data_IF_199660838506
#
_entry.id   IF_199660838506
#
_cell.length_a   1.000
_cell.length_b   1.000
_cell.length_c   1.000
_cell.angle_alpha   90.00
_cell.angle_beta   90.00
_cell.angle_gamma   90.00
#
_symmetry.space_group_name_H-M   'P 1'
#
loop_
_entity.id
_entity.type
_entity.pdbx_description
1 polymer ?
#
# COMPACT_ATOMS: atom_id res chain seq x y z
N UNK A 1 -6.12 -45.04 90.01
CA UNK A 1 -4.70 -44.74 90.14
C UNK A 1 -4.32 -45.67 88.82
N UNK A 2 -4.22 -45.12 87.78
CA UNK A 2 -3.63 -43.73 87.34
C UNK A 2 -3.84 -43.49 85.79
N UNK A 3 -4.20 -42.68 85.48
CA UNK A 3 -4.43 -41.90 83.63
C UNK A 3 -3.12 -42.31 83.23
N UNK A 4 -3.31 -42.78 82.32
CA UNK A 4 -1.90 -42.62 81.17
C UNK A 4 -2.83 -41.68 79.57
N UNK A 5 -3.00 -40.87 79.69
CA UNK A 5 -3.37 -40.50 78.19
C UNK A 5 -2.07 -39.90 77.42
N UNK A 6 -1.81 -40.58 76.25
CA UNK A 6 -0.69 -40.73 75.06
C UNK A 6 -1.49 -40.13 74.11
N UNK A 7 -1.57 -38.82 74.04
CA UNK A 7 -1.71 -37.93 72.97
C UNK A 7 -0.32 -37.78 71.89
N UNK A 8 -0.22 -38.59 71.12
CA UNK A 8 0.68 -38.29 70.06
C UNK A 8 -0.03 -37.05 69.03
N UNK A 9 0.13 -36.16 68.96
CA UNK A 9 -0.11 -35.13 68.10
C UNK A 9 1.55 -34.72 67.08
N UNK A 10 2.20 -35.38 66.25
CA UNK A 10 2.50 -34.16 65.27
C UNK A 10 2.61 -35.09 63.73
N UNK A 11 2.30 -34.30 63.00
CA UNK A 11 3.65 -34.25 61.79
C UNK A 11 2.63 -33.39 60.94
N UNK A 12 3.56 -31.59 60.79
CA UNK A 12 3.56 -30.87 59.75
C UNK A 12 4.37 -31.47 59.05
N UNK A 13 4.00 -31.48 57.04
CA UNK A 13 4.94 -30.62 56.45
C UNK A 13 3.40 -30.12 55.24
N UNK A 14 3.71 -28.76 54.97
CA UNK A 14 2.80 -28.33 53.54
C UNK A 14 4.40 -28.14 52.75
N UNK A 15 4.31 -29.25 51.64
CA UNK A 15 5.06 -28.68 50.73
C UNK A 15 3.67 -28.72 49.55
N UNK A 16 3.94 -27.03 48.67
CA UNK A 16 3.60 -26.93 48.02
C UNK A 16 4.45 -26.55 46.92
N UNK A 17 4.91 -27.74 46.15
CA UNK A 17 5.16 -27.54 44.75
C UNK A 17 3.97 -27.50 44.06
N UNK A 18 3.57 -26.06 43.51
CA UNK A 18 2.54 -25.72 42.56
C UNK A 18 3.56 -25.79 41.43
N UNK A 19 4.00 -27.10 40.56
CA UNK A 19 3.98 -27.17 39.33
C UNK A 19 3.27 -27.92 38.60
N UNK A 20 2.51 -27.11 37.88
CA UNK A 20 1.17 -27.42 37.21
C UNK A 20 1.46 -28.72 36.22
N UNK A 21 0.94 -29.59 36.57
CA UNK A 21 0.43 -31.11 35.74
C UNK A 21 -0.45 -31.39 35.57
N UNK A 22 -0.62 -31.39 34.18
CA UNK A 22 -2.51 -31.37 33.36
C UNK A 22 -2.27 -32.85 33.56
N UNK A 23 -3.71 -33.00 33.43
CA UNK A 23 -4.49 -34.77 33.42
C UNK A 23 -3.65 -35.43 31.88
N UNK A 24 -3.47 -36.72 32.32
CA UNK A 24 -2.84 -37.63 31.20
C UNK A 24 -3.67 -37.75 29.83
N UNK A 25 -5.04 -37.09 29.96
CA UNK A 25 -5.76 -36.78 29.09
C UNK A 25 -7.02 -35.96 29.32
N UNK A 26 -7.82 -35.74 28.11
CA UNK A 26 -8.70 -34.47 28.09
C UNK A 26 -8.34 -33.28 27.76
N UNK A 27 -9.03 -32.12 28.16
CA UNK A 27 -8.68 -31.16 27.93
C UNK A 27 -8.27 -29.98 29.24
N UNK A 28 -7.31 -29.09 29.01
CA UNK A 28 -7.56 -27.96 30.41
C UNK A 28 -8.70 -26.81 30.69
N UNK A 29 -8.85 -27.14 32.07
CA UNK A 29 -9.90 -25.64 31.80
C UNK A 29 -9.12 -24.87 33.18
N UNK A 30 -9.58 -23.26 32.81
CA UNK A 30 -8.86 -22.25 33.98
C UNK A 30 -10.15 -21.98 33.75
N UNK A 31 -10.97 -22.06 35.38
CA UNK A 31 -12.08 -20.93 35.44
C UNK A 31 -13.77 -21.25 34.89
N UNK A 32 -13.60 -23.03 33.92
CA UNK A 32 -14.25 -23.57 33.37
C UNK A 32 -14.25 -25.01 33.73
N UNK A 33 -15.31 -25.94 33.93
CA UNK A 33 -15.12 -27.33 34.64
C UNK A 33 -15.90 -28.42 33.48
N UNK A 34 -16.21 -27.41 32.22
CA UNK A 34 -16.02 -28.30 30.93
C UNK A 34 -15.20 -27.77 29.78
N UNK A 35 -14.22 -27.97 29.88
CA UNK A 35 -13.18 -27.11 29.10
C UNK A 35 -13.70 -27.86 27.14
N UNK A 36 -13.88 -26.78 26.35
CA UNK A 36 -13.97 -27.03 24.98
C UNK A 36 -13.22 -27.43 24.00
N UNK A 37 -11.96 -27.07 24.34
CA UNK A 37 -11.00 -27.04 23.40
C UNK A 37 -9.35 -27.66 24.54
N UNK A 38 -8.36 -27.72 24.10
CA UNK A 38 -7.01 -28.42 24.58
C UNK A 38 -6.52 -27.50 25.68
N UNK A 39 -6.88 -26.02 26.02
CA UNK A 39 -6.46 -25.42 26.58
C UNK A 39 -7.82 -24.04 26.66
N UNK A 40 -8.48 -24.22 27.68
CA UNK A 40 -10.20 -23.05 27.47
C UNK A 40 -10.14 -22.33 29.21
N UNK A 41 -9.95 -20.90 29.22
CA UNK A 41 -9.65 -20.02 30.00
C UNK A 41 -10.82 -19.17 30.14
N UNK A 42 -11.74 -18.99 31.06
CA UNK A 42 -12.81 -18.48 31.52
C UNK A 42 -12.47 -17.41 32.35
N UNK A 43 -13.37 -16.31 32.04
CA UNK A 43 -13.59 -15.11 33.07
C UNK A 43 -14.58 -14.91 34.00
N UNK A 44 -15.41 -15.89 34.08
CA UNK A 44 -16.30 -16.11 34.77
C UNK A 44 -18.00 -15.89 34.28
N UNK A 45 -18.19 -14.82 33.58
CA UNK A 45 -19.36 -13.99 32.99
C UNK A 45 -19.51 -14.89 31.33
N UNK A 46 -19.71 -15.70 31.22
CA UNK A 46 -19.85 -16.57 30.04
C UNK A 46 -18.68 -16.60 28.68
N UNK A 47 -17.96 -15.39 29.03
CA UNK A 47 -16.97 -15.33 27.93
C UNK A 47 -15.74 -15.65 28.15
N UNK A 48 -15.40 -16.39 26.92
CA UNK A 48 -13.56 -17.25 27.19
C UNK A 48 -12.86 -15.79 27.11
N UNK A 49 -11.79 -16.14 27.68
CA UNK A 49 -10.75 -15.46 27.30
C UNK A 49 -9.40 -15.58 26.53
N UNK A 50 -9.28 -16.90 26.61
CA UNK A 50 -8.40 -17.63 25.72
C UNK A 50 -8.76 -18.94 25.09
N UNK A 51 -8.78 -19.41 23.77
CA UNK A 51 -8.79 -20.86 23.72
C UNK A 51 -7.69 -20.78 22.72
N UNK A 52 -6.89 -22.44 23.35
CA UNK A 52 -6.05 -22.96 22.30
C UNK A 52 -6.06 -23.85 21.81
N UNK A 53 -6.80 -24.11 20.27
CA UNK A 53 -6.94 -25.85 19.53
C UNK A 53 -6.20 -26.14 18.60
N UNK A 54 -6.40 -27.47 18.08
CA UNK A 54 -5.91 -27.59 16.87
C UNK A 54 -7.82 -28.21 16.15
N UNK A 55 -8.19 -27.16 14.99
CA UNK A 55 -8.93 -27.52 14.27
C UNK A 55 -8.66 -28.74 13.37
N UNK A 56 -9.19 -29.86 13.36
CA UNK A 56 -9.13 -31.10 12.88
C UNK A 56 -8.02 -31.84 12.38
N UNK A 57 -7.31 -33.13 12.54
CA UNK A 57 -6.44 -33.72 12.70
C UNK A 57 -5.75 -33.99 11.19
N UNK A 58 -6.84 -33.57 9.82
CA UNK A 58 -6.52 -33.25 8.96
C UNK A 58 -5.29 -32.55 8.55
N UNK A 59 -5.81 -31.15 9.10
CA UNK A 59 -5.33 -29.88 8.65
C UNK A 59 -4.00 -29.22 9.65
N UNK A 60 -3.45 -30.01 10.34
CA UNK A 60 -2.27 -29.43 11.20
C UNK A 60 -2.57 -27.66 11.80
N UNK A 61 -3.77 -27.05 12.08
CA UNK A 61 -4.07 -26.12 11.96
C UNK A 61 -3.97 -25.64 13.39
N UNK A 62 -3.13 -24.73 14.10
CA UNK A 62 -3.54 -24.61 15.50
C UNK A 62 -3.76 -23.16 15.77
N UNK A 63 -4.96 -22.75 15.96
CA UNK A 63 -5.65 -21.79 16.63
C UNK A 63 -5.61 -21.44 18.16
N UNK A 64 -5.28 -19.53 18.13
CA UNK A 64 -5.64 -18.96 19.27
C UNK A 64 -7.00 -18.13 19.38
N UNK A 65 -7.81 -18.36 19.62
CA UNK A 65 -9.06 -17.80 19.98
C UNK A 65 -8.77 -16.30 21.32
N UNK A 66 -8.90 -15.23 20.84
CA UNK A 66 -8.63 -14.02 21.50
C UNK A 66 -10.10 -13.43 21.80
N UNK A 67 -11.19 -13.58 22.68
CA UNK A 67 -12.02 -13.23 23.64
C UNK A 67 -13.66 -14.05 22.30
N UNK A 68 -14.59 -13.73 22.85
CA UNK A 68 -15.89 -14.56 22.45
C UNK A 68 -16.58 -14.48 23.22
N UNK A 69 -18.05 -15.03 23.29
CA UNK A 69 -18.97 -15.68 24.23
C UNK A 69 -18.58 -17.19 24.57
N UNK A 70 -19.51 -17.69 24.73
CA UNK A 70 -19.67 -19.34 25.74
C UNK A 70 -19.35 -20.14 24.24
N UNK A 71 -20.38 -19.68 23.05
CA UNK A 71 -20.69 -20.16 21.71
C UNK A 71 -19.80 -19.95 20.75
N UNK A 72 -19.49 -18.61 20.90
CA UNK A 72 -18.26 -17.74 19.70
C UNK A 72 -16.70 -17.52 19.78
N UNK A 73 -16.05 -17.41 18.38
CA UNK A 73 -14.85 -17.08 18.97
C UNK A 73 -15.39 -15.77 17.99
N UNK A 74 -14.69 -14.81 18.39
CA UNK A 74 -14.85 -13.35 17.65
C UNK A 74 -13.67 -12.70 17.17
N UNK A 75 -12.54 -13.24 17.34
CA UNK A 75 -11.18 -13.11 16.78
C UNK A 75 -10.37 -14.12 17.06
N UNK A 76 -9.43 -14.05 16.21
CA UNK A 76 -8.39 -15.59 15.85
C UNK A 76 -7.24 -15.70 15.30
N UNK A 77 -6.16 -15.83 15.80
CA UNK A 77 -4.84 -15.52 15.03
C UNK A 77 -4.73 -17.64 14.97
N UNK A 78 -4.80 -17.61 13.37
CA UNK A 78 -5.05 -19.12 13.11
C UNK A 78 -3.74 -19.47 12.20
N UNK A 79 -2.72 -20.37 12.71
CA UNK A 79 -2.05 -21.26 11.45
C UNK A 79 -2.96 -21.95 11.09
N UNK A 80 -2.43 -22.30 9.62
CA UNK A 80 -3.14 -23.16 9.08
C UNK A 80 -2.16 -23.24 7.36
N UNK A 81 -2.35 -24.65 6.92
CA UNK A 81 -1.56 -25.41 6.38
C UNK A 81 -1.32 -24.35 4.78
N UNK A 82 0.07 -24.30 4.34
CA UNK A 82 -0.47 -23.57 3.05
C UNK A 82 -0.22 -24.84 1.78
N UNK A 83 -0.11 -24.06 0.53
CA UNK A 83 -0.61 -25.21 -0.72
C UNK A 83 1.18 -25.91 -1.10
N UNK A 84 2.51 -25.29 -0.41
CA UNK A 84 3.56 -25.68 -0.30
C UNK A 84 3.90 -27.28 0.37
N UNK A 85 3.22 -27.65 0.76
CA UNK A 85 3.62 -28.83 1.70
C UNK A 85 4.75 -28.50 2.84
N UNK A 86 5.18 -29.71 3.63
CA UNK A 86 6.68 -29.49 4.51
C UNK A 86 5.90 -28.98 5.96
N UNK A 87 4.73 -28.90 6.07
CA UNK A 87 4.02 -28.42 7.51
C UNK A 87 4.40 -26.61 7.80
N UNK A 88 4.73 -26.42 5.96
CA UNK A 88 4.63 -24.60 6.31
C UNK A 88 3.55 -24.38 6.48
N UNK A 89 3.24 -23.16 7.70
CA UNK A 89 1.65 -22.32 7.95
C UNK A 89 2.03 -20.79 7.51
N UNK A 90 0.86 -21.16 7.02
CA UNK A 90 0.09 -19.42 6.63
C UNK A 90 -0.26 -18.66 8.43
N UNK A 91 0.11 -17.52 8.56
CA UNK A 91 -0.58 -16.79 9.67
C UNK A 91 -2.22 -16.21 8.89
N UNK A 92 -3.04 -16.53 9.80
CA UNK A 92 -3.90 -15.23 9.32
C UNK A 92 -4.77 -14.67 10.45
N UNK A 93 -4.31 -13.49 10.71
CA UNK A 93 -5.42 -12.69 11.78
C UNK A 93 -7.19 -12.63 11.24
N UNK A 94 -8.15 -13.22 11.91
CA UNK A 94 -9.22 -13.53 11.40
C UNK A 94 -10.17 -13.00 12.74
N UNK A 95 -10.86 -11.56 12.09
CA UNK A 95 -12.01 -10.47 12.93
C UNK A 95 -12.82 -10.97 12.53
N UNK A 96 -14.53 -11.53 13.58
CA UNK A 96 -15.78 -11.25 13.19
C UNK A 96 -16.42 -10.17 12.33
N UNK A 97 -16.96 -10.37 11.08
CA UNK A 97 -17.48 -9.07 11.42
C UNK A 97 -18.66 -8.90 10.86
N UNK A 98 -19.34 -8.34 12.18
CA UNK A 98 -21.00 -7.88 12.62
C UNK A 98 -21.10 -9.29 13.71
N UNK A 99 -22.74 -8.82 14.06
CA UNK A 99 -23.07 -9.48 14.87
C UNK A 99 -23.45 -10.82 14.21
N UNK A 100 -22.61 -11.70 13.80
CA UNK A 100 -22.89 -13.41 13.30
C UNK A 100 -22.75 -14.07 14.15
N UNK A 101 -23.84 -15.53 13.96
CA UNK A 101 -23.90 -16.29 15.46
C UNK A 101 -22.92 -17.61 14.96
N UNK A 102 -21.79 -16.88 14.43
CA UNK A 102 -20.47 -18.18 13.84
C UNK A 102 -19.14 -17.45 14.77
N UNK A 103 -18.69 -18.86 14.67
CA UNK A 103 -17.18 -18.72 15.25
C UNK A 103 -16.31 -18.02 13.93
N UNK A 104 -15.48 -16.82 14.24
CA UNK A 104 -14.28 -16.69 13.36
C UNK A 104 -13.82 -17.87 12.63
N UNK A 105 -13.01 -17.69 11.40
CA UNK A 105 -12.82 -18.88 10.60
C UNK A 105 -11.65 -18.03 9.79
N UNK A 106 -10.88 -18.74 8.88
CA UNK A 106 -10.22 -18.58 7.32
C UNK A 106 -10.48 -17.54 6.66
N UNK A 107 -12.23 -17.54 6.63
CA UNK A 107 -12.85 -17.02 5.41
C UNK A 107 -13.13 -15.31 5.97
N UNK A 108 -12.79 -15.34 7.45
CA UNK A 108 -12.77 -13.70 7.63
C UNK A 108 -11.43 -13.52 8.36
N UNK A 109 -10.67 -13.65 7.34
CA UNK A 109 -8.82 -12.95 7.83
C UNK A 109 -9.10 -11.60 7.21
N UNK A 110 -8.76 -10.74 7.73
CA UNK A 110 -8.56 -9.46 8.10
C UNK A 110 -7.18 -9.24 7.17
N UNK A 111 -6.40 -10.07 7.82
CA UNK A 111 -4.69 -9.94 7.42
C UNK A 111 -4.41 -11.72 7.56
N UNK A 112 -3.33 -11.37 6.66
CA UNK A 112 -2.64 -13.00 6.02
C UNK A 112 -1.44 -12.13 6.08
N UNK A 113 -0.56 -13.61 6.83
CA UNK A 113 0.57 -13.68 6.23
C UNK A 113 1.02 -15.47 5.95
N UNK A 114 1.76 -14.77 4.54
CA UNK A 114 2.13 -16.35 3.95
C UNK A 114 3.25 -16.47 4.09
N UNK A 115 3.42 -17.94 4.15
CA UNK A 115 4.85 -18.56 4.62
C UNK A 115 5.57 -18.76 3.25
N UNK A 116 4.92 -19.19 1.91
CA UNK A 116 4.73 -19.37 0.40
C UNK A 116 4.05 -19.01 -0.39
N UNK A 117 4.34 -18.25 -1.46
CA UNK A 117 4.41 -18.08 -2.33
C UNK A 117 4.97 -18.35 -4.04
N UNK A 118 4.33 -18.94 -4.97
CA UNK A 118 5.33 -19.03 -6.21
C UNK A 118 6.22 -18.32 -6.39
N UNK A 119 5.86 -16.84 -5.73
CA UNK A 119 7.01 -15.92 -6.00
C UNK A 119 7.84 -15.64 -4.80
N UNK A 120 8.06 -15.94 -4.36
CA UNK A 120 8.42 -16.14 -2.52
C UNK A 120 7.97 -16.38 -0.96
N UNK A 121 8.91 -15.55 -0.13
CA UNK A 121 8.49 -15.65 1.40
C UNK A 121 8.21 -14.40 1.72
N UNK A 122 7.28 -14.28 2.82
CA UNK A 122 7.29 -13.70 3.46
C UNK A 122 5.62 -12.15 2.88
N UNK A 123 5.04 -12.60 2.32
CA UNK A 123 3.85 -12.12 1.94
C UNK A 123 2.69 -11.33 3.12
N UNK A 124 2.70 -10.10 3.06
CA UNK A 124 0.97 -9.93 3.79
C UNK A 124 0.16 -9.43 2.81
N UNK A 125 -1.33 -10.24 3.08
CA UNK A 125 -2.47 -9.39 2.76
C UNK A 125 -3.14 -9.25 3.59
N UNK A 126 -3.38 -7.58 3.19
CA UNK A 126 -4.48 -6.98 3.78
C UNK A 126 -5.78 -6.89 3.65
N UNK A 127 -6.88 -7.50 4.25
CA UNK A 127 -8.58 -6.91 3.15
C UNK A 127 -7.97 -8.01 2.04
N UNK A 128 -7.23 -8.95 2.19
CA UNK A 128 -6.92 -10.25 0.82
C UNK A 128 -6.20 -11.60 1.46
N UNK A 129 -6.58 -12.48 1.16
CA UNK A 129 -5.84 -13.70 1.58
C UNK A 129 -5.03 -14.24 0.34
N UNK A 130 -4.91 -13.48 -0.64
CA UNK A 130 -4.13 -13.96 -2.04
C UNK A 130 -3.13 -12.77 -2.22
N UNK A 131 -2.27 -11.90 -1.79
CA UNK A 131 -1.26 -10.73 -1.77
C UNK A 131 -0.51 -11.47 -2.70
N UNK A 132 -0.77 -10.64 -4.31
CA UNK A 132 0.21 -10.68 -5.03
C UNK A 132 1.70 -9.69 -5.09
N UNK A 133 1.57 -9.06 -4.09
CA UNK A 133 2.84 -8.44 -3.82
C UNK A 133 3.12 -8.38 -2.18
N UNK A 134 4.62 -8.05 -1.96
CA UNK A 134 5.11 -8.27 -0.73
C UNK A 134 4.38 -7.67 0.45
N UNK A 135 2.87 -6.93 -0.03
CA UNK A 135 2.44 -6.09 0.71
C UNK A 135 1.33 -5.65 -0.28
N UNK A 136 0.39 -6.52 0.07
CA UNK A 136 -0.81 -6.37 -1.03
C UNK A 136 -2.15 -5.79 0.16
N UNK A 137 -2.52 -4.77 -0.08
CA UNK A 137 -4.10 -3.77 0.68
C UNK A 137 -5.06 -3.92 -0.28
N UNK A 138 -5.83 -4.49 0.15
CA UNK A 138 -7.50 -4.58 -0.45
C UNK A 138 -8.19 -3.58 -0.08
N UNK A 139 -7.64 -2.13 -0.55
CA UNK A 139 -8.51 -0.99 0.17
C UNK A 139 -7.80 0.29 -0.26
N UNK A 140 -8.24 0.98 0.75
CA UNK A 140 -7.58 2.87 0.84
C UNK A 140 -6.31 2.76 1.92
N UNK A 141 -5.55 3.14 1.94
CA UNK A 141 -4.07 3.40 2.45
C UNK A 141 -4.33 5.13 3.16
N UNK A 142 -4.46 4.96 4.26
CA UNK A 142 -4.39 6.68 4.88
C UNK A 142 -3.36 6.92 5.43
N UNK A 143 -2.65 7.94 5.01
CA UNK A 143 -0.93 7.81 5.32
C UNK A 143 -0.37 9.17 5.41
N UNK A 144 0.36 9.44 6.14
CA UNK A 144 0.62 11.15 6.08
C UNK A 144 1.92 11.58 5.57
N UNK A 145 2.62 10.58 5.25
CA UNK A 145 3.86 9.87 4.04
C UNK A 145 3.96 8.70 3.25
N UNK A 146 4.59 8.90 1.65
CA UNK A 146 4.94 7.63 1.54
C UNK A 146 5.96 7.99 0.89
N UNK A 147 7.16 7.36 1.32
CA UNK A 147 8.74 7.68 0.58
C UNK A 147 8.78 6.01 -0.02
N UNK A 148 9.15 6.76 -1.11
CA UNK A 148 9.54 5.48 -2.23
C UNK A 148 10.94 5.30 -2.52
N UNK A 149 11.67 4.61 -2.28
CA UNK A 149 13.35 4.36 -2.50
C UNK A 149 13.38 3.73 -4.07
N UNK A 150 13.75 4.36 -4.56
CA UNK A 150 13.80 3.76 -6.32
C UNK A 150 15.56 3.28 -6.04
N UNK A 151 16.04 2.22 -6.70
CA UNK A 151 16.89 1.27 -6.92
C UNK A 151 17.78 2.26 -8.63
N UNK A 152 18.27 3.59 -8.28
CA UNK A 152 19.18 3.62 -9.44
C UNK A 152 18.11 5.22 -9.64
N UNK A 153 19.40 6.58 -10.58
CA UNK A 153 19.02 7.73 -10.39
C UNK A 153 18.23 7.70 -11.80
N UNK A 154 17.27 7.08 -11.71
CA UNK A 154 15.68 7.81 -12.52
C UNK A 154 15.04 9.08 -12.61
N UNK A 155 15.87 10.30 -11.89
CA UNK A 155 15.47 11.56 -11.58
C UNK A 155 15.94 12.06 -13.18
N UNK A 156 15.14 12.45 -14.09
CA UNK A 156 15.04 12.82 -15.76
C UNK A 156 15.64 13.79 -15.93
N UNK A 157 16.92 14.66 -14.52
CA UNK A 157 18.12 15.83 -15.16
C UNK A 157 18.80 15.37 -16.18
N UNK A 158 18.57 13.99 -17.08
CA UNK A 158 19.12 14.49 -18.64
C UNK A 158 18.42 15.01 -19.08
N UNK A 159 17.51 15.36 -19.08
CA UNK A 159 16.82 16.27 -20.34
C UNK A 159 17.36 17.58 -20.23
N UNK A 160 18.34 18.06 -19.89
CA UNK A 160 19.04 19.18 -20.01
C UNK A 160 20.20 19.25 -19.95
N UNK A 161 20.68 18.18 -20.09
CA UNK A 161 22.10 17.68 -21.26
C UNK A 161 22.01 18.07 -23.13
N UNK A 162 22.99 18.57 -23.15
CA UNK A 162 23.35 19.53 -24.93
C UNK A 162 23.47 18.00 -25.78
N UNK A 163 23.51 16.45 -25.47
CA UNK A 163 22.59 15.79 -26.18
C UNK A 163 21.77 15.29 -26.45
N UNK A 164 20.66 15.95 -25.50
CA UNK A 164 19.19 15.68 -24.83
C UNK A 164 18.64 15.81 -26.82
N UNK A 165 17.68 14.46 -27.22
CA UNK A 165 17.23 15.20 -28.34
C UNK A 165 15.67 15.14 -27.89
N UNK A 166 15.50 16.37 -27.64
CA UNK A 166 14.41 17.03 -27.62
C UNK A 166 13.06 16.56 -28.55
N UNK A 167 11.82 16.39 -28.68
CA UNK A 167 11.07 15.65 -29.58
C UNK A 167 10.88 17.40 -30.31
N UNK A 168 10.38 17.12 -31.42
CA UNK A 168 9.29 18.27 -32.06
C UNK A 168 8.07 18.59 -31.55
N UNK A 169 7.44 19.77 -31.21
CA UNK A 169 5.91 19.98 -31.20
C UNK A 169 5.37 19.52 -32.07
N UNK A 170 5.36 19.64 -33.13
CA UNK A 170 4.74 18.71 -34.54
C UNK A 170 4.49 17.08 -34.19
N UNK A 171 5.89 16.36 -33.51
CA UNK A 171 5.89 15.16 -33.68
C UNK A 171 4.83 14.34 -31.90
N UNK A 172 5.24 15.36 -31.43
CA UNK A 172 4.16 15.16 -30.14
C UNK A 172 2.85 15.24 -30.71
N UNK A 173 2.57 16.52 -31.21
CA UNK A 173 0.99 16.53 -31.58
C UNK A 173 0.53 15.45 -32.34
N UNK A 174 1.42 14.67 -33.05
CA UNK A 174 0.98 14.03 -34.53
C UNK A 174 1.31 12.40 -33.30
N UNK A 175 1.73 12.45 -32.38
CA UNK A 175 1.44 11.14 -31.18
C UNK A 175 0.28 11.46 -30.66
N UNK A 176 0.29 12.65 -30.04
CA UNK A 176 -1.51 12.53 -29.35
C UNK A 176 -2.63 12.51 -30.06
N UNK A 177 -2.69 12.78 -31.09
CA UNK A 177 -3.27 12.32 -32.19
C UNK A 177 -3.83 11.43 -32.55
N UNK A 178 -2.62 10.56 -32.64
CA UNK A 178 -2.73 9.17 -33.09
C UNK A 178 -3.51 8.51 -31.71
N UNK A 179 -2.51 8.61 -30.75
CA UNK A 179 -2.78 7.85 -29.18
C UNK A 179 -3.62 8.58 -28.23
N UNK A 180 -3.69 9.80 -28.25
CA UNK A 180 -4.45 10.21 -27.48
C UNK A 180 -3.86 10.64 -25.78
N UNK A 181 -2.54 10.01 -25.72
CA UNK A 181 -2.16 10.44 -24.26
C UNK A 181 -1.18 10.71 -24.60
N UNK A 182 -0.04 11.37 -23.76
CA UNK A 182 1.24 11.70 -24.10
C UNK A 182 2.20 10.57 -24.07
N UNK A 183 3.34 10.35 -24.75
CA UNK A 183 4.76 9.79 -24.97
C UNK A 183 5.07 9.63 -23.84
N UNK A 184 5.46 8.34 -23.46
CA UNK A 184 5.83 7.83 -22.34
C UNK A 184 4.98 7.83 -21.39
N UNK A 185 3.86 7.98 -20.95
CA UNK A 185 2.66 8.06 -19.93
C UNK A 185 1.65 7.07 -20.05
N UNK A 186 1.31 6.09 -19.55
CA UNK A 186 0.83 4.97 -19.73
C UNK A 186 -0.59 5.76 -19.90
N UNK A 187 -1.27 4.66 -20.91
CA UNK A 187 -3.10 5.34 -21.26
C UNK A 187 -4.20 4.70 -20.23
N UNK A 188 -5.17 4.87 -20.54
CA UNK A 188 -6.06 4.87 -19.06
C UNK A 188 -6.25 3.69 -19.60
N UNK A 189 -6.47 2.69 -20.28
CA UNK A 189 -6.60 1.30 -20.67
C UNK A 189 -5.52 0.95 -19.81
N UNK A 190 -3.87 0.86 -20.56
CA UNK A 190 -3.04 0.14 -19.27
C UNK A 190 -3.47 0.34 -17.68
N UNK A 191 -3.67 1.42 -17.20
CA UNK A 191 -3.59 1.50 -16.06
C UNK A 191 -4.67 0.86 -15.36
N UNK A 192 -5.71 0.85 -16.01
CA UNK A 192 -6.80 0.11 -15.46
C UNK A 192 -6.48 -1.50 -15.60
N UNK A 193 -5.73 -2.11 -16.19
CA UNK A 193 -5.21 -3.03 -16.46
C UNK A 193 -4.34 -3.33 -15.69
N UNK A 194 -3.25 -2.66 -15.41
CA UNK A 194 -1.72 -3.40 -14.69
C UNK A 194 -1.91 -2.52 -13.59
N UNK A 195 -2.83 -1.47 -13.13
CA UNK A 195 -2.87 -0.39 -12.32
C UNK A 195 -1.66 0.70 -12.34
N UNK A 196 -1.39 1.63 -11.33
CA UNK A 196 -0.71 3.11 -11.61
C UNK A 196 0.73 3.00 -11.18
N UNK A 197 1.64 2.79 -11.12
CA UNK A 197 3.18 2.60 -10.87
C UNK A 197 2.89 4.07 -9.87
N UNK A 198 2.74 4.17 -9.02
CA UNK A 198 2.90 6.01 -8.54
C UNK A 198 4.45 6.64 -8.65
N UNK A 199 5.27 6.22 -8.37
CA UNK A 199 7.05 6.08 -8.54
C UNK A 199 7.32 6.28 -10.23
N UNK A 200 7.22 5.48 -10.47
CA UNK A 200 7.47 5.52 -12.56
C UNK A 200 6.36 6.78 -12.79
N UNK A 201 4.91 7.31 -12.77
CA UNK A 201 4.19 7.87 -13.26
C UNK A 201 4.46 9.30 -12.75
N UNK A 202 5.49 9.41 -11.45
CA UNK A 202 5.69 10.89 -10.82
C UNK A 202 7.39 11.00 -11.51
N UNK A 203 8.33 10.42 -11.80
CA UNK A 203 9.28 10.80 -12.87
C UNK A 203 8.89 11.05 -14.00
N UNK A 204 8.31 9.86 -14.84
CA UNK A 204 7.30 10.51 -16.08
C UNK A 204 7.16 12.06 -16.50
N UNK A 205 6.16 12.14 -15.42
CA UNK A 205 5.41 13.61 -14.98
C UNK A 205 6.56 14.72 -14.94
N UNK A 206 7.53 14.36 -14.06
CA UNK A 206 8.25 14.99 -14.14
C UNK A 206 9.24 15.67 -15.47
N UNK A 207 9.83 14.24 -15.59
CA UNK A 207 10.43 14.37 -17.13
C UNK A 207 9.37 15.55 -18.02
N UNK A 208 7.87 15.29 -18.19
CA UNK A 208 7.22 16.17 -19.40
C UNK A 208 7.28 17.50 -18.52
N UNK A 209 7.26 17.76 -17.31
CA UNK A 209 7.56 19.30 -16.95
C UNK A 209 9.25 19.65 -17.46
N UNK A 210 9.64 18.92 -17.60
CA UNK A 210 11.11 19.64 -17.61
C UNK A 210 11.18 19.48 -19.28
N UNK A 211 10.79 18.84 -20.04
CA UNK A 211 10.49 18.81 -21.89
C UNK A 211 9.57 20.09 -22.08
N UNK A 212 8.52 20.41 -20.86
CA UNK A 212 7.52 21.53 -21.21
C UNK A 212 8.49 22.64 -20.64
N UNK A 213 8.98 22.87 -20.16
CA UNK A 213 10.05 24.07 -19.63
C UNK A 213 11.12 24.13 -20.71
N UNK A 214 11.94 23.49 -21.61
CA UNK A 214 12.51 23.69 -23.10
C UNK A 214 11.63 24.31 -23.52
N UNK A 215 10.42 23.94 -24.15
CA UNK A 215 9.49 24.64 -25.28
C UNK A 215 9.27 26.11 -24.82
N UNK A 216 9.38 26.30 -23.38
CA UNK A 216 8.89 27.82 -22.71
C UNK A 216 9.83 28.12 -23.04
N UNK A 217 11.32 27.74 -22.90
CA UNK A 217 12.28 28.53 -23.08
C UNK A 217 12.58 29.21 -24.73
N UNK A 218 12.07 27.87 -25.62
CA UNK A 218 12.53 28.10 -26.90
C UNK A 218 11.42 28.46 -27.41
N UNK A 219 10.04 28.78 -27.24
CA UNK A 219 9.14 29.98 -27.39
C UNK A 219 9.40 31.44 -27.02
N UNK A 220 9.73 31.60 -25.89
CA UNK A 220 10.20 32.87 -25.30
C UNK A 220 11.03 33.42 -26.15
N UNK A 221 12.22 32.90 -26.56
CA UNK A 221 13.36 33.22 -27.51
C UNK A 221 12.90 33.74 -28.94
N UNK A 222 11.65 32.92 -29.66
CA UNK A 222 11.16 32.82 -30.78
C UNK A 222 10.39 34.21 -30.41
N UNK A 223 9.65 34.46 -29.18
CA UNK A 223 8.63 35.86 -28.98
C UNK A 223 9.70 37.41 -29.41
N UNK A 224 10.85 37.16 -28.30
CA UNK A 224 11.82 38.36 -28.68
C UNK A 224 11.97 38.29 -29.74
N UNK A 225 12.68 37.37 -30.19
CA UNK A 225 12.76 37.70 -32.24
C UNK A 225 11.97 38.52 -32.90
N UNK A 226 11.08 38.11 -32.63
CA UNK A 226 9.85 38.31 -33.43
C UNK A 226 9.28 39.97 -33.25
N UNK A 227 9.55 40.35 -31.37
CA UNK A 227 9.17 41.60 -31.19
C UNK A 227 10.34 42.37 -31.40
N UNK A 228 11.28 42.07 -31.95
CA UNK A 228 12.50 43.01 -32.21
C UNK A 228 12.36 43.10 -33.56
N UNK A 229 11.68 41.82 -33.93
CA UNK A 229 11.24 42.33 -35.86
C UNK A 229 10.13 43.33 -36.31
N UNK A 230 9.27 43.79 -35.40
CA UNK A 230 8.29 44.01 -35.36
C UNK A 230 9.00 45.77 -34.94
N UNK A 231 9.37 45.16 -33.82
CA UNK A 231 9.85 46.91 -33.79
C UNK A 231 10.67 48.00 -34.44
N UNK A 232 11.73 46.90 -35.65
CA UNK A 232 12.38 47.59 -36.70
C UNK A 232 11.64 47.62 -37.58
N UNK A 233 10.34 46.50 -38.34
CA UNK A 233 9.38 47.23 -39.17
C UNK A 233 8.57 48.16 -38.66
N UNK A 234 8.12 48.54 -37.51
CA UNK A 234 7.43 49.77 -36.83
C UNK A 234 8.12 51.07 -37.39
N UNK A 235 9.52 50.81 -37.19
CA UNK A 235 10.50 52.21 -37.36
C UNK A 235 10.32 52.59 -38.55
N UNK A 236 10.60 51.47 -39.64
CA UNK A 236 10.77 51.48 -41.07
C UNK A 236 9.69 52.27 -41.66
N UNK A 237 8.50 51.78 -41.26
CA UNK A 237 7.17 52.15 -41.69
C UNK A 237 6.79 53.73 -40.97
N UNK A 238 7.60 54.02 -40.29
CA UNK A 238 7.55 55.31 -39.83
C UNK A 238 8.23 56.43 -40.60
N UNK A 239 9.09 55.85 -41.14
CA UNK A 239 10.27 56.64 -42.10
C UNK A 239 9.56 56.56 -43.42
N UNK A 240 9.09 55.98 -44.05
CA UNK A 240 8.57 55.70 -44.99
C UNK A 240 7.24 57.05 -45.24
N UNK A 241 6.65 56.84 -43.84
CA UNK A 241 4.99 57.87 -43.69
C UNK A 241 5.95 59.03 -44.06
N UNK A 242 6.88 59.43 -43.12
CA UNK A 242 7.76 60.77 -42.92
C UNK A 242 8.44 61.55 -44.14
N UNK A 243 8.71 60.33 -45.00
CA UNK A 243 8.88 60.91 -46.20
C UNK A 243 7.93 60.81 -47.41
N UNK A 244 6.56 60.06 -47.32
CA UNK A 244 5.88 60.19 -48.14
C UNK A 244 5.06 61.88 -47.75
N UNK A 245 4.94 62.36 -46.30
CA UNK A 245 4.56 63.62 -45.54
C UNK A 245 5.22 64.52 -46.75
N UNK A 246 6.68 64.71 -46.32
CA UNK A 246 7.52 65.45 -47.07
C UNK A 246 7.29 65.67 -48.50
N UNK A 247 7.25 64.32 -49.22
CA UNK A 247 6.81 64.62 -50.66
C UNK A 247 5.48 64.87 -51.01
N UNK A 248 4.71 65.01 -50.20
CA UNK A 248 3.50 65.60 -50.95
C UNK A 248 3.30 67.37 -50.34
N UNK A 249 4.23 67.60 -49.66
CA UNK A 249 3.96 69.17 -49.34
C UNK A 249 5.01 69.76 -50.63
N UNK A 250 6.57 69.06 -50.63
CA UNK A 250 6.88 69.11 -51.80
C UNK A 250 6.39 69.50 -53.64
N UNK A 251 5.18 68.63 -53.30
CA UNK A 251 4.20 68.05 -54.87
C UNK A 251 3.08 69.51 -54.76
N UNK A 252 3.07 69.58 -53.34
CA UNK A 252 1.62 71.54 -53.00
C UNK A 252 2.73 72.45 -53.56
N UNK A 253 4.01 72.36 -53.23
CA UNK A 253 4.62 74.06 -53.75
C UNK A 253 5.17 73.89 -54.86
N UNK A 254 5.35 72.98 -55.68
CA UNK A 254 5.56 72.89 -57.48
C UNK A 254 4.24 73.40 -57.66
N UNK A 255 2.64 72.78 -57.78
CA UNK A 255 1.35 73.46 -58.19
C UNK A 255 1.12 75.01 -58.10
N UNK A 256 1.70 75.84 -57.30
CA UNK A 256 1.80 77.13 -57.11
C UNK A 256 2.56 77.62 -58.05
#
# INVERSE_FOLDING_TARGET
MKANILLYIVFTTTFCFSQNTFPTNGNVGVGTLNPSKNLDIYGGNASTILKISNSAPALYSTEIHLGGDTDFNKSAIISAPNAAGWYRQDLYFCLANGNDLLSTGLSEAAMVIKSYTPTGFGYVGIGTTTPDERLTVKGRIHTQEVRVDMAGPLVPDYVFAEDYKLKSLKEVEDYIKENKHLPEIPSSQEIEKNGLKLAEMNMNLLKKVEELTLYIIEQQKRINEQTSEIKDLRKENQEIKGMLERISKLDSQLKK
#
